data_IF_771787425298
#
_entry.id   IF_771787425298
#
_cell.length_a   1.000
_cell.length_b   1.000
_cell.length_c   1.000
_cell.angle_alpha   90.00
_cell.angle_beta   90.00
_cell.angle_gamma   90.00
#
_symmetry.space_group_name_H-M   'P 1'
#
loop_
_entity.id
_entity.type
_entity.pdbx_description
1 polymer ?
#
# COMPACT_ATOMS: atom_id res chain seq x y z
N UNK A 1 14.32 14.25 15.04
CA UNK A 1 15.00 13.10 16.40
C UNK A 1 14.34 12.03 16.40
N UNK A 2 15.37 11.12 16.42
CA UNK A 2 14.39 9.33 16.65
C UNK A 2 13.94 9.58 16.98
N UNK A 3 12.76 9.08 17.53
CA UNK A 3 11.43 8.15 18.52
C UNK A 3 11.79 6.75 18.71
N UNK A 4 12.38 6.35 19.71
CA UNK A 4 12.96 5.45 20.35
C UNK A 4 11.55 4.57 21.39
N UNK A 5 11.52 3.21 20.81
CA UNK A 5 10.74 2.20 21.77
C UNK A 5 10.85 1.99 22.91
N UNK A 6 9.57 2.41 23.11
CA UNK A 6 9.50 1.53 25.18
C UNK A 6 9.42 -0.37 25.24
N UNK A 7 10.09 -0.74 26.61
CA UNK A 7 10.00 -1.76 26.54
C UNK A 7 8.72 -2.75 26.21
N UNK A 8 8.00 -1.77 26.67
CA UNK A 8 6.63 -2.65 26.32
C UNK A 8 5.84 -2.79 24.77
N UNK A 9 6.11 -1.61 24.03
CA UNK A 9 5.62 -1.74 22.45
C UNK A 9 7.10 -2.53 22.15
N UNK A 10 8.03 -3.39 22.62
CA UNK A 10 9.12 -4.11 21.72
C UNK A 10 7.97 -5.47 22.82
N UNK A 11 7.90 -5.55 23.39
CA UNK A 11 7.09 -7.60 24.02
C UNK A 11 5.78 -7.11 23.42
N UNK A 12 5.14 -6.43 22.70
CA UNK A 12 3.73 -6.24 22.22
C UNK A 12 3.98 -6.68 20.68
N UNK A 13 5.62 -6.34 19.94
CA UNK A 13 5.43 -6.19 18.59
C UNK A 13 6.28 -7.90 18.67
N UNK A 14 6.57 -8.54 19.38
CA UNK A 14 7.42 -9.63 19.45
C UNK A 14 5.76 -10.67 19.51
N UNK A 15 4.73 -10.47 20.38
CA UNK A 15 3.73 -11.15 20.60
C UNK A 15 2.99 -11.43 19.48
N UNK A 16 3.00 -10.16 18.29
CA UNK A 16 2.60 -10.12 16.94
C UNK A 16 3.23 -10.62 15.84
N UNK A 17 4.93 -10.99 16.49
CA UNK A 17 6.04 -11.99 15.33
C UNK A 17 6.86 -10.96 14.82
N UNK A 18 6.47 -9.50 14.99
CA UNK A 18 6.95 -8.46 14.23
C UNK A 18 7.15 -7.19 15.45
N UNK A 19 8.72 -6.84 15.72
CA UNK A 19 8.56 -5.84 16.52
C UNK A 19 8.96 -4.80 15.13
N UNK A 20 8.01 -3.52 15.24
CA UNK A 20 8.71 -2.75 14.09
C UNK A 20 10.06 -1.47 14.31
N UNK A 21 10.18 -0.63 13.59
CA UNK A 21 10.87 0.53 13.95
C UNK A 21 9.83 1.49 14.68
N UNK A 22 10.59 1.97 16.04
CA UNK A 22 9.65 3.34 16.43
C UNK A 22 9.38 4.36 14.93
N UNK A 23 9.11 4.28 14.13
CA UNK A 23 8.62 5.05 13.37
C UNK A 23 8.38 6.37 13.76
N UNK A 24 8.59 7.52 12.89
CA UNK A 24 8.37 8.62 12.34
C UNK A 24 7.31 8.27 11.64
N UNK A 25 5.79 8.68 12.56
CA UNK A 25 4.10 8.89 11.68
C UNK A 25 4.92 10.43 10.97
N UNK A 26 5.08 9.96 9.60
CA UNK A 26 5.78 10.90 8.73
C UNK A 26 4.74 11.93 8.29
N UNK A 27 4.37 13.09 9.34
CA UNK A 27 3.31 14.35 9.02
C UNK A 27 3.65 14.88 7.82
N UNK A 28 3.85 14.16 6.55
CA UNK A 28 4.23 14.16 5.05
C UNK A 28 2.65 15.02 4.79
N UNK A 29 2.98 16.35 4.66
CA UNK A 29 1.58 16.95 3.76
C UNK A 29 1.32 16.58 2.25
N UNK A 30 0.25 15.49 2.61
CA UNK A 30 -0.29 15.10 1.00
C UNK A 30 -0.84 15.61 -0.04
N UNK A 31 -0.47 16.23 -1.15
CA UNK A 31 -1.14 16.57 -1.90
C UNK A 31 -1.97 15.77 -2.57
N UNK A 32 -2.94 15.41 -2.55
CA UNK A 32 -4.08 14.44 -2.80
C UNK A 32 -3.85 14.56 -4.13
N UNK A 33 -4.17 15.25 -5.08
CA UNK A 33 -3.64 15.56 -6.92
C UNK A 33 -2.63 14.53 -7.52
N UNK A 34 -1.42 15.19 -6.82
CA UNK A 34 -0.03 14.46 -7.04
C UNK A 34 0.02 13.42 -6.30
N UNK A 35 -0.34 12.75 -5.09
CA UNK A 35 -0.65 11.59 -4.81
C UNK A 35 -1.86 10.88 -6.08
N UNK A 36 -3.18 10.85 -6.20
CA UNK A 36 -3.42 10.38 -7.27
C UNK A 36 -2.58 10.13 -8.72
N UNK A 37 -2.26 11.32 -8.84
CA UNK A 37 -1.67 11.00 -10.26
C UNK A 37 0.06 9.88 -10.28
N UNK A 38 0.62 9.68 -9.15
CA UNK A 38 1.59 8.97 -8.45
C UNK A 38 0.71 7.55 -8.41
N UNK A 39 -0.34 7.53 -8.51
CA UNK A 39 -0.84 5.96 -8.47
C UNK A 39 -1.47 5.46 -9.59
N UNK A 40 -1.61 5.98 -10.54
CA UNK A 40 -1.96 5.97 -11.79
C UNK A 40 -1.07 5.44 -12.49
N UNK A 41 0.20 6.60 -12.59
CA UNK A 41 1.55 6.13 -13.03
C UNK A 41 2.03 5.09 -13.04
N UNK A 42 2.46 4.65 -11.22
CA UNK A 42 2.53 3.22 -11.02
C UNK A 42 1.45 1.84 -11.83
N UNK A 43 0.21 2.39 -11.80
CA UNK A 43 -0.92 1.13 -12.19
C UNK A 43 -0.19 0.74 -13.19
N UNK A 44 0.09 2.48 -14.72
CA UNK A 44 0.58 2.14 -15.88
C UNK A 44 1.93 1.25 -16.12
N UNK A 45 2.99 1.81 -15.02
CA UNK A 45 4.20 1.08 -14.61
C UNK A 45 4.54 -0.33 -13.95
N UNK A 46 3.23 -0.63 -13.90
CA UNK A 46 3.02 -2.24 -13.61
C UNK A 46 3.61 -2.91 -11.88
N UNK A 47 3.49 -1.55 -10.92
CA UNK A 47 3.64 -1.60 -10.25
C UNK A 47 2.62 -2.08 -9.16
N UNK A 48 1.97 -1.75 -9.10
CA UNK A 48 0.32 -2.57 -8.90
C UNK A 48 -0.58 -3.04 -9.61
N UNK A 49 -0.84 -3.63 -9.04
CA UNK A 49 -2.14 -4.46 -9.77
C UNK A 49 -3.24 -4.40 -9.44
N UNK A 50 -4.39 -4.62 -10.12
CA UNK A 50 -6.02 -3.89 -9.17
C UNK A 50 -6.89 -5.16 -9.79
N UNK A 51 -7.79 -5.48 -8.66
CA UNK A 51 -8.79 -6.84 -9.17
C UNK A 51 -10.20 -5.64 -8.51
N UNK A 52 -10.95 -6.12 -9.64
CA UNK A 52 -12.60 -5.80 -8.94
C UNK A 52 -13.34 -7.23 -8.73
N UNK A 53 -13.49 -7.87 -8.17
CA UNK A 53 -14.49 -8.57 -7.46
C UNK A 53 -13.58 -10.03 -8.77
N UNK A 54 -12.20 -9.83 -8.34
CA UNK A 54 -11.06 -10.94 -8.46
C UNK A 54 -11.02 -10.99 -10.14
N UNK A 55 -11.46 -10.00 -10.88
CA UNK A 55 -10.76 -9.75 -12.34
C UNK A 55 -9.95 -8.99 -12.37
N UNK A 56 -8.51 -8.98 -12.73
CA UNK A 56 -7.95 -7.90 -12.75
C UNK A 56 -8.30 -6.91 -14.55
N UNK A 57 -7.35 -5.86 -13.61
CA UNK A 57 -7.65 -4.98 -14.71
C UNK A 57 -6.43 -4.41 -15.11
N UNK A 58 -6.44 -4.27 -16.44
CA UNK A 58 -5.45 -3.83 -17.08
C UNK A 58 -5.13 -2.62 -18.23
N UNK A 59 -6.18 -1.60 -17.93
CA UNK A 59 -6.42 0.13 -18.43
C UNK A 59 -6.56 0.55 -17.69
N UNK A 60 -6.77 1.86 -17.55
CA UNK A 60 -7.33 3.04 -16.92
C UNK A 60 -8.27 3.41 -17.42
N UNK A 61 -8.87 3.02 -18.87
CA UNK A 61 -10.18 4.02 -19.93
C UNK A 61 -11.49 2.39 -19.53
N UNK A 62 -10.50 1.61 -19.07
CA UNK A 62 -11.81 0.13 -18.90
C UNK A 62 -12.94 0.92 -18.04
N UNK A 63 -13.81 0.92 -18.61
CA UNK A 63 -15.48 0.70 -17.70
C UNK A 63 -15.13 -0.32 -16.60
N UNK A 64 -15.37 0.33 -15.70
CA UNK A 64 -16.25 -1.29 -14.01
C UNK A 64 -17.86 -0.73 -13.81
N UNK A 65 -18.02 -1.73 -13.25
CA UNK A 65 -19.56 -1.39 -12.95
C UNK A 65 -18.76 -1.97 -11.30
N UNK A 66 -19.63 -1.23 -10.41
CA UNK A 66 -19.15 -1.12 -8.93
C UNK A 66 -20.52 -1.54 -8.43
N UNK A 67 -20.88 -2.25 -7.43
CA UNK A 67 -22.37 -2.96 -6.99
C UNK A 67 -22.20 -3.18 -5.46
N UNK A 68 -22.90 -2.21 -4.33
CA UNK A 68 -22.54 -2.61 -3.06
C UNK A 68 -22.26 -4.04 -2.84
N UNK A 69 -20.98 -4.21 -1.64
CA UNK A 69 -20.35 -5.39 -1.66
C UNK A 69 -19.39 -5.82 -3.05
N UNK A 70 -19.43 -5.41 -4.24
CA UNK A 70 -18.21 -5.29 -5.00
C UNK A 70 -16.78 -5.03 -4.10
N UNK A 71 -15.72 -5.74 -4.34
CA UNK A 71 -14.30 -5.52 -3.87
C UNK A 71 -13.55 -5.28 -4.67
N UNK A 72 -12.77 -4.12 -4.47
CA UNK A 72 -11.26 -3.94 -5.22
C UNK A 72 -10.41 -4.06 -4.51
N UNK A 73 -9.19 -4.81 -4.98
CA UNK A 73 -8.26 -4.89 -4.01
C UNK A 73 -6.61 -4.35 -5.13
N UNK A 74 -5.67 -3.79 -4.37
CA UNK A 74 -4.68 -3.41 -5.44
C UNK A 74 -3.24 -4.04 -4.29
N UNK A 75 -2.58 -4.91 -5.31
CA UNK A 75 -1.66 -5.59 -4.88
C UNK A 75 -0.73 -4.82 -5.53
N UNK A 76 0.74 -4.29 -4.61
CA UNK A 76 1.88 -3.59 -4.98
C UNK A 76 2.51 -5.12 -5.32
N UNK A 77 3.44 -5.01 -6.13
CA UNK A 77 4.40 -5.58 -6.51
C UNK A 77 5.45 -5.09 -5.72
N UNK A 78 6.55 -6.14 -5.53
CA UNK A 78 7.96 -5.49 -5.17
C UNK A 78 9.20 -6.84 -6.00
N UNK A 79 9.92 -5.93 -6.30
CA UNK A 79 10.89 -6.90 -6.72
C UNK A 79 11.64 -7.40 -5.97
N UNK A 80 11.16 -8.84 -6.52
CA UNK A 80 12.24 -10.26 -5.83
C UNK A 80 14.12 -9.98 -5.98
N UNK A 81 14.87 -9.81 -4.88
CA UNK A 81 16.05 -9.58 -5.06
C UNK A 81 16.61 -11.46 -5.27
N UNK A 82 16.69 -11.45 -6.45
CA UNK A 82 17.49 -13.42 -6.73
C UNK A 82 18.82 -13.51 -6.24
N UNK A 83 18.97 -14.41 -5.29
CA UNK A 83 20.44 -14.30 -4.54
C UNK A 83 20.27 -14.76 -3.28
#
# INVERSE_FOLDING_TARGET
MARVLTSGEIAQGLAAGKVDTGGHEARQTVDPQAAVATALQAFEDRLYLVFVDGQQQMSLDAAIALAPGSRVSFVRLVALAGG
#
